data_IF_282627960123
#
_entry.id   IF_282627960123
#
_cell.length_a   1.000
_cell.length_b   1.000
_cell.length_c   1.000
_cell.angle_alpha   90.00
_cell.angle_beta   90.00
_cell.angle_gamma   90.00
#
_symmetry.space_group_name_H-M   'P 1'
#
loop_
_entity.id
_entity.type
_entity.pdbx_description
1 polymer ?
#
# COMPACT_ATOMS: atom_id res chain seq x y z
N UNK A 1 -0.18 -16.03 3.23
CA UNK A 1 1.45 -14.79 3.14
C UNK A 1 1.09 -14.39 4.85
N UNK A 2 2.67 -14.52 5.44
CA UNK A 2 2.42 -13.43 6.50
C UNK A 2 2.98 -12.23 6.39
N UNK A 3 2.91 -11.57 8.03
CA UNK A 3 3.23 -9.94 7.73
C UNK A 3 4.57 -9.52 7.50
N UNK A 4 5.72 -10.25 7.58
CA UNK A 4 6.80 -10.16 7.28
C UNK A 4 6.97 -10.28 5.56
N UNK A 5 6.01 -10.92 5.23
CA UNK A 5 6.31 -10.97 3.41
C UNK A 5 5.34 -10.07 2.58
N UNK A 6 4.51 -9.62 3.40
CA UNK A 6 3.21 -8.68 2.95
C UNK A 6 4.48 -7.30 3.05
N UNK A 7 4.85 -7.40 4.41
CA UNK A 7 5.78 -5.87 4.29
C UNK A 7 6.60 -5.77 3.69
N UNK A 8 7.53 -6.60 3.46
CA UNK A 8 8.86 -6.70 2.42
C UNK A 8 8.12 -6.40 0.62
N UNK A 9 7.31 -6.85 0.78
CA UNK A 9 6.61 -6.19 -0.79
C UNK A 9 6.51 -5.49 -0.40
N UNK A 10 5.31 -4.86 0.00
CA UNK A 10 5.25 -3.07 0.74
C UNK A 10 5.87 -1.90 0.25
N UNK A 11 7.01 -2.41 1.13
CA UNK A 11 8.75 -1.49 1.22
C UNK A 11 8.92 -1.87 -0.43
N UNK A 12 9.31 -2.55 -0.87
CA UNK A 12 9.72 -2.55 -2.55
C UNK A 12 8.48 -1.43 -3.08
N UNK A 13 7.16 -1.62 -3.09
CA UNK A 13 6.17 -0.86 -4.23
C UNK A 13 6.62 0.47 -3.63
N UNK A 14 6.30 1.22 -2.19
CA UNK A 14 6.55 2.50 -1.80
C UNK A 14 8.10 2.80 -2.19
N UNK A 15 9.30 2.23 -2.21
CA UNK A 15 10.31 2.81 -2.68
C UNK A 15 10.31 2.84 -3.87
N UNK A 16 9.71 1.95 -5.16
CA UNK A 16 9.84 1.87 -6.47
C UNK A 16 8.76 3.25 -6.83
N UNK A 17 7.70 3.23 -5.92
CA UNK A 17 6.60 4.18 -6.63
C UNK A 17 6.72 5.69 -5.67
N UNK A 18 7.08 5.73 -4.90
CA UNK A 18 7.13 7.29 -3.83
C UNK A 18 8.33 7.83 -3.86
N UNK A 19 9.36 6.92 -4.14
CA UNK A 19 10.43 6.99 -3.98
C UNK A 19 11.18 7.75 -2.83
N UNK A 20 10.47 6.81 -1.76
CA UNK A 20 10.79 6.47 -0.25
C UNK A 20 12.32 6.12 -0.08
N UNK A 21 13.22 6.32 0.69
CA UNK A 21 14.45 5.37 1.18
C UNK A 21 14.31 4.28 1.95
N UNK A 22 13.30 4.08 2.88
CA UNK A 22 12.71 2.79 3.46
C UNK A 22 11.25 3.16 3.82
N UNK A 23 10.38 1.83 4.12
CA UNK A 23 9.04 1.93 4.43
C UNK A 23 9.15 1.89 6.15
N UNK A 24 8.10 2.20 6.72
CA UNK A 24 7.87 2.21 7.38
C UNK A 24 5.99 2.63 7.67
N UNK A 25 5.10 1.51 8.95
CA UNK A 25 4.23 1.72 8.76
C UNK A 25 3.34 2.79 9.47
N UNK A 26 4.04 3.69 10.19
CA UNK A 26 4.23 5.02 10.17
C UNK A 26 3.92 6.08 9.31
N UNK A 27 3.90 5.41 7.89
CA UNK A 27 4.24 6.72 6.89
C UNK A 27 2.57 6.79 6.98
N UNK A 28 2.25 8.13 6.58
CA UNK A 28 1.00 8.69 5.98
C UNK A 28 1.21 9.37 4.71
N UNK A 29 0.11 9.74 4.07
CA UNK A 29 0.19 10.34 2.74
C UNK A 29 0.84 11.91 2.91
N UNK A 30 -0.20 11.82 4.14
CA UNK A 30 0.79 13.80 4.14
C UNK A 30 2.18 13.95 4.42
N UNK A 31 2.48 13.22 5.04
CA UNK A 31 4.40 13.32 5.06
C UNK A 31 5.18 12.66 4.24
N UNK A 32 4.51 12.35 2.74
CA UNK A 32 5.16 12.40 1.79
C UNK A 32 4.69 13.17 0.48
N UNK A 33 5.89 13.89 0.20
CA UNK A 33 5.08 14.66 -1.00
C UNK A 33 5.09 14.58 -2.43
N UNK A 34 5.34 13.27 -2.43
CA UNK A 34 5.20 12.47 -3.64
C UNK A 34 3.97 12.03 -3.79
N UNK A 35 3.30 11.63 -2.43
CA UNK A 35 2.25 10.81 -2.46
C UNK A 35 0.97 11.53 -2.96
N UNK A 36 0.76 12.03 -4.02
CA UNK A 36 -0.30 12.48 -4.72
C UNK A 36 -1.41 11.84 -5.18
N UNK A 37 -2.38 12.21 -5.95
CA UNK A 37 -3.78 11.34 -5.91
C UNK A 37 -3.41 10.41 -7.49
N UNK A 38 -2.27 10.71 -8.29
CA UNK A 38 -1.43 10.02 -9.26
C UNK A 38 -0.67 9.04 -8.89
N UNK A 39 -0.16 9.51 -7.70
CA UNK A 39 1.05 8.34 -6.93
C UNK A 39 0.39 7.35 -6.51
N UNK A 40 -1.08 7.72 -6.03
CA UNK A 40 -1.88 7.43 -5.19
C UNK A 40 -2.09 5.63 -5.61
N UNK A 41 -2.85 6.44 -7.06
CA UNK A 41 -3.46 5.08 -8.46
C UNK A 41 -2.53 4.39 -8.82
N UNK A 42 -1.22 4.98 -9.11
CA UNK A 42 -0.06 4.32 -9.09
C UNK A 42 0.40 3.35 -8.24
N UNK A 43 0.35 3.52 -7.15
CA UNK A 43 0.32 3.02 -5.50
C UNK A 43 -0.45 1.65 -5.77
N UNK A 44 -1.49 2.12 -5.90
CA UNK A 44 -2.81 0.61 -5.07
C UNK A 44 -3.02 -0.18 -6.80
N UNK A 45 -2.36 0.34 -7.94
CA UNK A 45 -2.37 -0.64 -9.20
C UNK A 45 -1.19 -1.41 -8.81
N UNK A 46 -0.24 -1.04 -8.07
CA UNK A 46 1.00 -1.81 -8.02
C UNK A 46 0.20 -2.89 -7.02
N UNK A 47 -0.12 -2.36 -5.99
CA UNK A 47 -0.10 -3.76 -4.86
C UNK A 47 -1.35 -4.35 -5.22
N UNK A 48 -2.49 -3.92 -6.21
CA UNK A 48 -3.33 -4.86 -6.63
C UNK A 48 -2.37 -6.10 -7.63
N UNK A 49 -1.71 -5.74 -8.56
CA UNK A 49 -1.25 -6.74 -9.27
C UNK A 49 0.00 -7.73 -8.59
N UNK A 50 0.61 -7.18 -7.42
CA UNK A 50 1.37 -8.28 -6.71
C UNK A 50 0.74 -8.61 -5.62
N UNK A 51 -0.22 -8.36 -5.24
CA UNK A 51 -0.86 -9.27 -4.51
C UNK A 51 -2.40 -10.34 -4.57
N UNK A 52 -2.48 -10.14 -6.33
CA UNK A 52 -3.62 -10.71 -6.92
C UNK A 52 -4.96 -10.26 -6.19
N UNK A 53 -4.87 -9.22 -5.79
CA UNK A 53 -6.76 -8.87 -5.35
C UNK A 53 -7.21 -7.62 -6.02
N UNK A 54 -8.64 -7.60 -6.07
CA UNK A 54 -8.66 -5.96 -6.40
C UNK A 54 -9.40 -5.23 -5.42
N UNK A 55 -8.81 -3.95 -5.20
CA UNK A 55 -9.79 -3.13 -4.10
C UNK A 55 -10.49 -2.70 -4.45
N UNK A 56 -11.68 -2.14 -3.58
CA UNK A 56 -12.40 -1.38 -3.68
C UNK A 56 -12.64 0.05 -3.73
N UNK A 57 -13.12 0.94 -4.34
CA UNK A 57 -13.28 2.37 -4.28
C UNK A 57 -13.41 2.71 -2.90
N UNK A 58 -14.17 2.22 -2.32
CA UNK A 58 -14.41 2.56 -0.90
C UNK A 58 -13.34 2.54 0.23
N UNK A 59 -12.34 1.27 -0.25
CA UNK A 59 -10.88 0.88 0.57
C UNK A 59 -9.94 1.93 0.10
N UNK A 60 -9.78 2.20 -1.45
CA UNK A 60 -9.03 3.19 -1.85
C UNK A 60 -8.64 4.45 -1.03
N UNK A 61 -9.80 4.93 -0.44
CA UNK A 61 -9.97 6.45 0.23
C UNK A 61 -9.42 5.98 1.49
N UNK A 62 -9.32 5.21 2.24
CA UNK A 62 -8.89 4.54 3.67
C UNK A 62 -7.50 4.48 3.53
N UNK A 63 -6.87 3.89 2.46
CA UNK A 63 -5.33 3.33 2.50
C UNK A 63 -3.81 4.81 1.95
N UNK A 64 -4.30 5.61 3.32
CA UNK A 64 -3.92 6.66 3.20
C UNK A 64 -2.42 6.62 4.21
N UNK A 65 -1.83 5.38 4.79
CA UNK A 65 -0.51 5.20 5.42
C UNK A 65 -0.16 3.34 5.59
N UNK A 66 0.86 3.47 6.00
CA UNK A 66 1.57 2.25 5.54
C UNK A 66 0.54 1.14 6.57
N UNK A 67 0.41 1.53 7.38
CA UNK A 67 -0.44 0.79 8.46
C UNK A 67 -1.97 0.78 8.09
N UNK A 68 -2.51 1.61 7.59
CA UNK A 68 -4.04 1.18 6.84
C UNK A 68 -4.09 0.47 5.54
N UNK A 69 -2.60 0.49 4.68
CA UNK A 69 -2.47 -0.45 3.67
C UNK A 69 -2.18 -1.78 4.15
N UNK A 70 -1.19 -2.03 5.06
CA UNK A 70 -0.87 -3.41 5.79
C UNK A 70 -2.54 -3.96 5.68
N UNK A 71 -3.41 -3.15 7.21
CA UNK A 71 -4.71 -3.99 7.49
C UNK A 71 -5.33 -4.12 6.41
N UNK A 72 -6.03 -3.73 5.45
CA UNK A 72 -6.75 -3.70 4.23
C UNK A 72 -6.19 -4.34 3.58
N UNK A 73 -4.99 -4.92 3.25
CA UNK A 73 -4.28 -5.81 2.28
C UNK A 73 -4.30 -7.30 2.99
N UNK A 74 -4.11 -7.51 4.16
CA UNK A 74 -4.54 -8.69 5.27
C UNK A 74 -5.82 -8.58 4.96
N UNK A 75 -7.26 -7.99 4.77
CA UNK A 75 -8.44 -8.49 5.51
C UNK A 75 -8.55 -8.57 3.56
N UNK A 76 -8.08 -8.33 2.82
CA UNK A 76 -8.45 -8.89 1.05
C UNK A 76 -7.94 -10.17 0.79
N UNK A 77 -6.62 -10.82 1.57
CA UNK A 77 -6.04 -11.62 1.38
C UNK A 77 -6.55 -13.43 2.64
N UNK A 78 -7.41 -12.70 4.16
CA UNK A 78 -7.81 -13.35 4.19
C UNK A 78 -9.46 -13.58 4.11
N UNK A 79 -10.03 -12.72 3.32
CA UNK A 79 -11.30 -12.89 2.69
C UNK A 79 -11.44 -14.23 1.61
N UNK A 80 -10.22 -14.81 1.32
CA UNK A 80 -10.20 -15.64 0.12
C UNK A 80 -10.92 -17.61 0.53
#
# INVERSE_FOLDING_TARGET
MNDDQIIKKLSDIFIDTLGVNEFELSLTIDEISEWDSLKHIQLLTTIEAAFGIEIQFEDEIEMISGKLILYKIKKYISDV
#
